data_IF_388725519193
#
_entry.id   IF_388725519193
#
_cell.length_a   1.000
_cell.length_b   1.000
_cell.length_c   1.000
_cell.angle_alpha   90.00
_cell.angle_beta   90.00
_cell.angle_gamma   90.00
#
_symmetry.space_group_name_H-M   'P 1'
#
loop_
_entity.id
_entity.type
_entity.pdbx_description
1 polymer ?
#
# COMPACT_ATOMS: atom_id res chain seq x y z
N UNK A 1 -16.34 56.26 -44.37
CA UNK A 1 -16.89 56.18 -42.82
C UNK A 1 -17.19 54.76 -42.72
N UNK A 2 -17.26 53.96 -43.34
CA UNK A 2 -17.52 52.46 -43.01
C UNK A 2 -16.68 51.40 -42.91
N UNK A 3 -15.83 51.62 -43.95
CA UNK A 3 -14.47 51.14 -43.97
C UNK A 3 -13.65 51.20 -42.48
N UNK A 4 -13.29 52.20 -41.77
CA UNK A 4 -12.65 52.53 -40.64
C UNK A 4 -13.37 52.06 -39.52
N UNK A 5 -14.69 52.00 -39.58
CA UNK A 5 -15.17 50.93 -38.33
C UNK A 5 -14.81 49.60 -38.53
N UNK A 6 -14.70 48.89 -39.68
CA UNK A 6 -14.75 47.72 -39.73
C UNK A 6 -13.18 47.24 -39.08
N UNK A 7 -12.01 48.30 -39.56
CA UNK A 7 -10.94 47.68 -39.39
C UNK A 7 -10.35 48.19 -37.80
N UNK A 8 -10.91 48.98 -37.43
CA UNK A 8 -11.46 49.37 -35.63
C UNK A 8 -12.23 48.00 -35.11
N UNK A 9 -12.88 47.48 -35.30
CA UNK A 9 -13.92 46.13 -35.05
C UNK A 9 -12.55 44.88 -34.88
N UNK A 10 -11.88 45.29 -36.26
CA UNK A 10 -11.31 43.57 -36.18
C UNK A 10 -9.74 43.91 -35.87
N UNK A 11 -9.36 44.99 -35.44
CA UNK A 11 -8.30 45.25 -34.43
C UNK A 11 -8.42 45.32 -33.07
N UNK A 12 -9.75 45.17 -32.63
CA UNK A 12 -10.09 44.97 -31.26
C UNK A 12 -10.62 43.12 -30.67
N UNK A 13 -11.03 42.49 -31.90
CA UNK A 13 -11.34 41.44 -31.74
C UNK A 13 -9.79 40.55 -31.55
N UNK A 14 -8.57 40.85 -32.20
CA UNK A 14 -7.30 40.19 -32.55
C UNK A 14 -7.00 40.95 -30.80
N UNK A 15 -7.01 41.50 -30.12
CA UNK A 15 -6.53 42.06 -28.68
C UNK A 15 -7.43 40.86 -27.98
N UNK A 16 -8.42 40.86 -27.97
CA UNK A 16 -9.25 39.82 -27.28
C UNK A 16 -8.53 38.16 -27.42
N UNK A 17 -7.87 37.90 -28.11
CA UNK A 17 -7.48 36.40 -28.69
C UNK A 17 -6.16 36.39 -28.08
N UNK A 18 -5.23 37.31 -27.34
CA UNK A 18 -4.20 36.85 -27.09
C UNK A 18 -3.88 37.16 -25.28
N UNK A 19 -4.79 37.12 -24.82
CA UNK A 19 -4.93 37.43 -23.11
C UNK A 19 -5.63 36.01 -22.62
N UNK A 20 -4.78 35.46 -22.60
CA UNK A 20 -5.75 33.56 -21.94
C UNK A 20 -4.86 32.52 -22.37
N UNK A 21 -3.24 33.11 -22.88
CA UNK A 21 -2.54 31.74 -22.86
C UNK A 21 -0.96 32.91 -22.91
N UNK A 22 -0.64 32.52 -21.48
CA UNK A 22 1.15 32.57 -20.38
C UNK A 22 1.00 32.89 -19.69
N UNK A 23 1.48 32.12 -18.82
CA UNK A 23 1.59 31.88 -17.25
C UNK A 23 1.09 31.31 -16.41
N UNK A 24 0.65 30.00 -16.80
CA UNK A 24 0.16 28.67 -15.93
C UNK A 24 2.13 28.58 -15.93
N UNK A 25 2.52 29.07 -14.50
CA UNK A 25 3.28 28.87 -13.72
C UNK A 25 3.45 27.02 -13.52
N UNK A 26 3.87 25.91 -14.08
CA UNK A 26 3.75 24.88 -13.83
C UNK A 26 3.96 24.67 -12.52
N UNK A 27 2.55 24.00 -11.89
CA UNK A 27 2.35 23.85 -10.46
C UNK A 27 3.66 23.05 -10.03
N UNK A 28 4.35 23.90 -9.21
CA UNK A 28 5.60 23.25 -8.60
C UNK A 28 4.77 22.28 -7.58
N UNK A 29 5.15 20.59 -7.32
CA UNK A 29 4.77 20.15 -6.52
C UNK A 29 5.48 20.08 -5.77
N UNK A 30 5.33 21.36 -4.40
CA UNK A 30 6.51 21.59 -3.48
C UNK A 30 5.35 21.17 -2.32
N UNK A 31 4.23 20.68 -2.63
CA UNK A 31 3.82 20.34 -0.95
C UNK A 31 2.34 19.27 -1.48
N UNK A 32 1.83 18.33 -1.08
CA UNK A 32 0.22 18.00 -1.29
C UNK A 32 -0.38 18.34 -0.38
N UNK A 33 -1.70 19.13 -0.88
CA UNK A 33 -2.41 20.02 0.37
C UNK A 33 -3.24 18.54 1.60
N UNK A 34 -2.53 17.34 1.64
CA UNK A 34 -2.47 16.39 2.45
C UNK A 34 -1.39 16.17 3.51
N UNK A 35 -1.80 16.17 4.89
CA UNK A 35 -1.00 15.34 5.67
C UNK A 35 -0.31 17.33 6.83
N UNK A 36 0.95 16.62 7.45
CA UNK A 36 1.33 17.48 8.24
C UNK A 36 2.73 17.80 7.83
N UNK A 37 3.11 19.17 7.12
CA UNK A 37 4.45 19.65 6.69
C UNK A 37 5.41 20.05 7.54
N UNK A 38 5.10 19.99 8.87
CA UNK A 38 5.78 20.18 10.00
C UNK A 38 6.23 18.86 10.59
N UNK A 39 6.29 17.88 10.37
CA UNK A 39 6.94 16.67 10.29
C UNK A 39 8.44 16.48 9.42
N UNK A 40 9.36 16.13 11.17
CA UNK A 40 10.25 16.13 10.18
C UNK A 40 11.28 15.18 9.62
N UNK A 41 12.39 14.99 9.68
CA UNK A 41 13.25 13.60 8.90
C UNK A 41 12.75 12.23 9.98
N UNK A 42 13.29 11.21 9.33
CA UNK A 42 12.82 9.98 9.79
C UNK A 42 13.86 9.92 11.42
N UNK A 43 14.12 9.31 11.98
CA UNK A 43 14.97 9.47 12.99
C UNK A 43 14.72 8.00 13.33
N UNK A 44 13.82 6.46 12.95
CA UNK A 44 14.33 5.52 13.07
C UNK A 44 13.43 4.71 12.33
N UNK A 45 14.08 3.32 11.49
CA UNK A 45 13.92 2.31 10.26
C UNK A 45 12.82 1.77 10.92
N UNK A 46 12.01 1.67 9.80
CA UNK A 46 10.92 0.38 9.99
C UNK A 46 11.11 -0.86 10.94
N UNK A 47 12.23 -1.28 10.94
CA UNK A 47 13.48 -2.73 11.40
C UNK A 47 13.54 -2.45 13.03
N UNK A 48 13.96 -1.17 13.20
CA UNK A 48 14.09 -0.33 14.59
C UNK A 48 13.19 -0.41 15.15
N UNK A 49 11.71 0.06 14.47
CA UNK A 49 10.55 0.55 15.02
C UNK A 49 10.07 -1.14 15.48
N UNK A 50 10.19 -2.09 14.30
CA UNK A 50 9.59 -3.51 14.87
C UNK A 50 10.58 -3.89 15.73
N UNK A 51 11.13 -4.19 15.77
CA UNK A 51 12.34 -4.32 16.67
C UNK A 51 12.09 -3.89 18.39
N UNK A 52 11.97 -2.53 18.61
CA UNK A 52 11.37 -2.01 19.98
C UNK A 52 10.66 -2.38 20.22
N UNK A 53 9.06 -2.94 19.39
CA UNK A 53 8.18 -3.20 19.51
C UNK A 53 7.88 -5.02 19.89
N UNK A 54 9.15 -5.78 19.58
CA UNK A 54 8.78 -7.06 19.14
C UNK A 54 8.12 -7.86 19.91
N UNK A 55 7.81 -7.63 21.34
CA UNK A 55 7.57 -8.14 22.51
C UNK A 55 5.97 -7.76 23.14
N UNK A 56 5.33 -6.38 22.54
CA UNK A 56 4.32 -6.19 21.87
C UNK A 56 3.92 -6.72 20.63
N UNK A 57 4.30 -6.62 19.86
CA UNK A 57 3.98 -7.21 18.40
C UNK A 57 3.53 -8.95 18.70
N UNK A 58 4.59 -9.23 19.36
CA UNK A 58 4.56 -11.03 19.37
C UNK A 58 3.46 -11.61 20.35
N UNK A 59 3.12 -10.59 21.10
CA UNK A 59 1.81 -10.56 21.97
C UNK A 59 0.88 -10.40 21.49
N UNK A 60 0.24 -10.21 20.20
CA UNK A 60 -0.62 -9.37 19.31
C UNK A 60 -1.69 -8.31 20.36
N UNK A 61 -0.24 -7.47 21.25
CA UNK A 61 -0.98 -6.22 21.95
C UNK A 61 -0.70 -5.15 21.42
N UNK A 62 -0.81 -4.36 21.74
CA UNK A 62 -0.52 -2.50 21.04
C UNK A 62 -0.07 -1.58 22.81
N UNK A 63 0.62 -0.94 22.18
CA UNK A 63 1.55 -0.08 23.05
C UNK A 63 1.56 1.67 22.25
N UNK A 64 1.11 2.60 23.03
CA UNK A 64 1.57 3.96 22.56
C UNK A 64 2.79 4.24 22.45
N UNK A 65 3.62 5.00 21.54
CA UNK A 65 4.52 5.42 21.11
C UNK A 65 4.89 6.86 22.00
N UNK A 66 5.16 7.13 23.14
CA UNK A 66 5.56 8.17 23.83
C UNK A 66 7.07 9.05 23.11
N UNK A 67 7.61 8.49 22.93
CA UNK A 67 9.01 9.47 22.22
C UNK A 67 8.74 9.80 20.78
N UNK A 68 9.56 10.53 21.13
CA UNK A 68 9.60 11.20 18.89
C UNK A 68 10.28 10.31 18.41
N UNK A 69 9.63 9.64 17.40
CA UNK A 69 9.68 8.22 16.49
C UNK A 69 8.86 8.72 15.17
N UNK A 70 9.84 9.38 13.91
CA UNK A 70 9.20 9.82 12.87
C UNK A 70 10.03 8.10 12.01
N UNK A 71 8.72 7.55 11.01
CA UNK A 71 10.00 6.70 10.26
C UNK A 71 9.44 6.86 8.93
N UNK A 72 9.85 6.61 7.67
CA UNK A 72 9.94 7.04 6.54
C UNK A 72 9.74 5.66 5.77
N UNK A 73 9.19 5.53 4.80
CA UNK A 73 8.98 4.51 3.60
C UNK A 73 8.41 4.91 2.68
N UNK A 74 8.29 4.14 1.47
CA UNK A 74 7.30 3.84 0.27
C UNK A 74 6.65 3.32 0.09
N UNK A 75 4.71 3.83 -0.20
CA UNK A 75 3.53 2.86 -0.27
C UNK A 75 3.77 2.09 -1.30
N UNK A 76 4.03 0.29 -0.91
CA UNK A 76 3.57 -0.63 -1.55
C UNK A 76 2.51 -1.15 -1.82
N UNK A 77 1.39 -0.93 -0.67
CA UNK A 77 0.04 -1.39 -1.47
C UNK A 77 -0.78 -0.42 -0.48
N UNK A 78 -2.02 -0.68 -0.89
CA UNK A 78 -2.90 0.28 -0.72
C UNK A 78 -4.70 -0.38 -0.98
N UNK A 79 -5.94 0.78 -0.67
CA UNK A 79 -6.97 0.44 -0.28
C UNK A 79 -7.64 0.61 -2.18
N UNK A 80 -6.64 0.87 -3.31
CA UNK A 80 -7.35 1.28 -4.50
C UNK A 80 -8.20 0.08 -4.84
N UNK A 81 -7.52 -0.94 -5.21
CA UNK A 81 -8.67 -2.33 -5.43
C UNK A 81 -9.77 -3.02 -4.74
N UNK A 82 -9.39 -2.69 -3.34
CA UNK A 82 -10.28 -2.93 -2.32
C UNK A 82 -10.04 -4.43 -1.77
N UNK A 83 -9.09 -5.09 -2.43
CA UNK A 83 -7.91 -6.36 -1.90
C UNK A 83 -7.74 -5.81 -0.85
N UNK A 84 -6.94 -4.61 -0.25
CA UNK A 84 -6.41 -3.81 0.94
C UNK A 84 -7.75 -3.35 1.45
N UNK A 85 -7.96 -3.66 2.75
CA UNK A 85 -9.05 -2.63 3.43
C UNK A 85 -8.83 -1.70 4.69
N UNK A 86 -8.98 -0.28 4.54
CA UNK A 86 -8.41 0.32 5.76
C UNK A 86 -7.17 0.26 5.91
N UNK A 87 -6.10 0.34 5.26
CA UNK A 87 -4.50 0.38 5.66
C UNK A 87 -3.68 0.60 4.22
N UNK A 88 -2.97 0.83 4.64
CA UNK A 88 -1.72 0.58 3.64
C UNK A 88 -0.75 0.61 3.99
N UNK A 89 0.41 -0.22 3.41
CA UNK A 89 1.88 -0.84 3.76
C UNK A 89 3.16 0.23 3.01
N UNK A 90 3.96 0.59 4.18
CA UNK A 90 4.93 1.10 3.27
C UNK A 90 6.30 0.27 3.77
N UNK A 91 7.00 0.53 3.29
CA UNK A 91 8.61 0.03 2.91
C UNK A 91 9.97 0.89 2.76
N UNK A 92 10.47 0.50 3.56
CA UNK A 92 12.00 0.98 3.51
C UNK A 92 13.40 0.25 3.16
N UNK A 93 14.54 0.62 2.93
CA UNK A 93 15.36 -0.73 2.66
C UNK A 93 15.46 -1.63 4.15
N UNK A 94 14.70 -1.43 5.49
CA UNK A 94 15.39 -2.57 6.44
C UNK A 94 13.67 -3.58 6.65
N UNK A 95 12.80 -3.53 5.89
CA UNK A 95 11.55 -3.99 6.17
C UNK A 95 10.12 -3.11 5.97
N UNK A 96 9.08 -3.85 5.95
CA UNK A 96 7.76 -2.86 6.28
C UNK A 96 6.79 -3.13 7.06
N UNK A 97 5.58 -2.38 7.06
CA UNK A 97 4.83 -2.31 8.25
C UNK A 97 3.64 -1.57 7.72
N UNK A 98 3.06 -2.60 8.66
CA UNK A 98 1.36 -2.32 8.21
C UNK A 98 0.79 -0.78 8.67
N UNK A 99 0.16 0.28 7.99
CA UNK A 99 -0.35 1.62 8.50
C UNK A 99 -1.83 1.03 8.48
N UNK A 100 -2.65 1.25 9.98
CA UNK A 100 -3.94 0.89 9.50
C UNK A 100 -4.84 2.01 10.11
N UNK A 101 -5.76 2.97 8.78
CA UNK A 101 -6.16 3.70 9.53
C UNK A 101 -8.21 4.10 8.85
N UNK A 102 -8.74 4.12 10.36
CA UNK A 102 -10.42 3.95 9.83
C UNK A 102 -11.23 4.63 8.42
N UNK A 103 -10.25 4.55 7.81
CA UNK A 103 -10.83 5.49 6.34
C UNK A 103 -10.36 4.65 5.33
N UNK A 104 -11.59 5.19 4.51
CA UNK A 104 -11.29 4.79 2.89
C UNK A 104 -11.07 5.32 1.85
N UNK A 105 -10.51 4.86 0.51
CA UNK A 105 -9.91 5.62 -0.44
C UNK A 105 -8.45 6.22 -0.28
N UNK A 106 -7.78 5.68 0.44
CA UNK A 106 -6.52 5.62 1.08
C UNK A 106 -5.33 6.41 -0.22
N UNK A 107 -5.98 5.22 -1.23
CA UNK A 107 -5.09 5.75 -2.38
C UNK A 107 -4.83 6.64 -3.37
N UNK A 108 -5.86 7.61 -2.89
CA UNK A 108 -6.50 8.98 -3.70
C UNK A 108 -5.04 9.64 -2.96
N UNK A 109 -5.03 9.75 -1.71
CA UNK A 109 -3.85 10.85 -0.69
C UNK A 109 -2.39 9.58 -0.91
N UNK A 110 -2.60 8.83 -1.12
CA UNK A 110 -1.45 8.01 -0.86
C UNK A 110 -1.19 6.85 -2.12
N UNK A 111 -1.19 7.04 -3.45
CA UNK A 111 -0.76 6.17 -4.32
C UNK A 111 0.16 5.30 -3.75
N UNK A 112 0.55 4.16 -5.17
CA UNK A 112 1.66 2.98 -4.87
C UNK A 112 2.87 4.14 -5.31
N UNK A 113 4.06 4.01 -4.65
CA UNK A 113 5.19 4.90 -4.84
C UNK A 113 5.21 5.66 -4.18
N UNK A 114 4.17 6.26 -3.24
CA UNK A 114 4.12 7.61 -2.87
C UNK A 114 5.31 7.54 -1.48
N UNK A 115 6.13 8.13 -1.12
CA UNK A 115 6.89 8.41 0.24
C UNK A 115 6.65 9.00 1.13
N UNK A 116 6.44 8.47 2.17
CA UNK A 116 5.93 9.25 2.98
C UNK A 116 6.62 9.32 4.45
N UNK A 117 6.34 9.96 5.52
CA UNK A 117 6.81 10.41 6.74
C UNK A 117 5.26 9.96 7.70
N UNK A 118 5.74 9.13 8.68
CA UNK A 118 4.64 8.51 9.45
C UNK A 118 5.54 8.88 10.94
N UNK A 119 4.84 10.27 11.67
CA UNK A 119 4.74 10.39 13.37
C UNK A 119 4.23 9.60 13.60
N UNK A 120 5.03 9.04 14.83
CA UNK A 120 4.21 7.35 15.57
C UNK A 120 3.68 8.00 16.94
N UNK A 121 4.73 9.14 17.17
CA UNK A 121 3.97 9.36 18.67
C UNK A 121 2.58 9.58 19.20
N UNK A 122 1.77 9.01 20.20
CA UNK A 122 0.69 9.00 20.19
C UNK A 122 0.23 8.27 19.68
N UNK A 123 0.42 7.07 18.76
CA UNK A 123 0.25 6.66 18.02
C UNK A 123 0.75 5.33 18.70
N UNK A 124 -0.31 4.27 18.34
CA UNK A 124 0.25 2.65 18.75
C UNK A 124 1.12 1.82 18.04
N UNK A 125 2.02 1.54 18.40
CA UNK A 125 2.46 0.05 17.76
C UNK A 125 1.76 -1.36 18.37
N UNK A 126 2.01 -2.13 17.32
CA UNK A 126 1.21 -2.98 18.04
C UNK A 126 1.70 -4.82 17.14
N UNK A 127 0.39 -5.83 17.16
CA UNK A 127 0.65 -7.27 16.74
C UNK A 127 -0.79 -7.54 16.41
N UNK A 128 -1.09 -7.64 15.30
CA UNK A 128 -2.42 -8.75 14.51
C UNK A 128 -1.72 -9.49 14.10
N UNK A 129 -2.62 -11.08 14.28
CA UNK A 129 -2.13 -12.03 14.05
C UNK A 129 -0.33 -12.37 13.90
N UNK A 130 0.69 -11.82 14.59
CA UNK A 130 1.95 -11.53 14.26
C UNK A 130 2.35 -10.33 13.65
N UNK A 131 1.60 -9.75 12.69
CA UNK A 131 1.88 -8.92 11.72
C UNK A 131 1.82 -7.23 12.65
N UNK A 132 3.09 -6.37 12.10
CA UNK A 132 3.29 -5.56 13.21
C UNK A 132 2.41 -3.97 12.35
N UNK A 133 1.43 -3.40 13.05
CA UNK A 133 1.29 -2.58 12.90
C UNK A 133 1.21 -1.21 13.75
N UNK A 134 0.99 -0.10 12.52
CA UNK A 134 1.09 1.24 13.35
C UNK A 134 -0.40 1.26 13.56
N UNK A 135 -0.78 1.90 14.08
CA UNK A 135 -2.54 2.51 14.16
C UNK A 135 -2.80 2.96 15.86
N UNK A 136 -4.06 2.75 15.97
CA UNK A 136 -4.49 3.35 17.13
C UNK A 136 -5.40 2.05 18.53
N UNK A 137 -5.50 2.18 19.26
CA UNK A 137 -5.89 1.28 20.10
C UNK A 137 -7.29 1.09 20.43
N UNK A 138 -7.47 -0.50 20.12
CA UNK A 138 -8.93 -1.23 19.73
C UNK A 138 -9.30 -1.71 20.60
N UNK A 139 -9.90 -2.65 21.49
CA UNK A 139 -10.63 -2.87 22.97
C UNK A 139 -9.00 -3.88 23.59
N UNK A 140 -7.95 -2.97 23.91
CA UNK A 140 -6.96 -3.46 24.12
C UNK A 140 -5.95 -4.15 23.48
N UNK A 141 -6.52 -3.82 21.56
CA UNK A 141 -5.57 -4.45 21.09
C UNK A 141 -5.30 -3.51 19.98
N UNK A 142 -4.33 -3.89 19.12
CA UNK A 142 -3.96 -3.02 18.07
C UNK A 142 -5.31 -2.51 17.18
N UNK A 143 -5.24 -1.45 16.57
CA UNK A 143 -6.92 -1.00 15.26
C UNK A 143 -6.35 -0.23 14.65
N UNK A 144 -6.94 0.48 14.24
CA UNK A 144 -6.70 1.09 12.95
C UNK A 144 -6.75 2.60 14.05
N UNK A 145 -6.02 3.64 13.74
CA UNK A 145 -6.13 4.96 13.70
C UNK A 145 -7.20 5.67 13.54
N UNK A 146 -7.98 6.83 14.20
CA UNK A 146 -8.84 7.59 13.79
C UNK A 146 -8.87 8.05 12.48
N UNK A 147 -9.59 8.33 11.05
CA UNK A 147 -9.34 9.30 9.74
C UNK A 147 -8.86 10.87 10.66
N UNK A 148 -9.53 11.31 11.71
CA UNK A 148 -9.68 12.72 11.81
C UNK A 148 -7.87 13.30 12.64
N UNK A 149 -7.45 12.11 13.13
CA UNK A 149 -5.97 12.41 13.47
C UNK A 149 -5.10 11.93 12.38
N UNK A 150 -5.13 11.33 11.65
CA UNK A 150 -4.39 10.05 10.24
C UNK A 150 -3.47 11.90 9.85
N UNK A 151 -3.90 12.98 9.35
CA UNK A 151 -3.37 13.95 8.35
C UNK A 151 -2.41 14.67 9.35
N UNK A 152 -2.27 14.66 10.89
CA UNK A 152 -1.49 15.25 11.43
C UNK A 152 -0.25 14.22 11.70
N UNK A 153 -0.94 13.03 11.54
CA UNK A 153 0.46 12.65 11.64
C UNK A 153 1.69 11.75 10.35
N UNK A 154 0.78 12.07 9.28
CA UNK A 154 1.45 11.93 7.58
C UNK A 154 1.75 13.11 7.05
N UNK A 155 3.28 12.74 6.72
CA UNK A 155 3.50 13.95 5.49
C UNK A 155 4.04 12.75 4.27
N UNK A 156 3.62 13.53 2.96
CA UNK A 156 3.58 13.16 2.01
C UNK A 156 4.94 13.78 1.31
N UNK A 157 6.08 13.05 0.72
CA UNK A 157 7.05 13.50 0.55
C UNK A 157 7.33 13.42 -0.95
N UNK A 158 7.72 14.50 -1.64
CA UNK A 158 7.43 14.46 -3.08
C UNK A 158 6.28 13.80 -4.18
N UNK A 159 6.84 13.37 -5.52
CA UNK A 159 5.80 12.75 -6.10
C UNK A 159 5.85 11.56 -6.05
N UNK A 160 4.35 10.15 -6.81
CA UNK A 160 4.85 9.09 -6.49
C UNK A 160 5.76 8.56 -7.51
N UNK A 161 6.81 7.95 -6.94
CA UNK A 161 8.13 7.34 -7.61
C UNK A 161 8.38 5.63 -8.24
N UNK A 162 7.19 5.10 -8.73
CA UNK A 162 7.66 3.06 -8.79
C UNK A 162 9.33 2.72 -9.52
N UNK A 163 10.10 4.00 -9.65
CA UNK A 163 11.51 3.63 -9.69
C UNK A 163 12.28 3.28 -8.13
N UNK A 164 12.04 4.11 -7.44
CA UNK A 164 12.25 3.89 -6.19
C UNK A 164 13.03 2.40 -5.42
N UNK A 165 14.22 2.29 -5.24
CA UNK A 165 14.85 0.75 -4.67
C UNK A 165 13.54 0.65 -3.62
N UNK A 166 12.58 0.62 -2.96
CA UNK A 166 11.72 0.15 -1.74
C UNK A 166 10.82 -0.51 -2.81
N UNK A 167 10.62 0.48 -4.11
CA UNK A 167 9.88 -0.72 -4.77
C UNK A 167 9.81 -1.87 -5.44
N UNK A 168 11.07 -2.06 -5.47
CA UNK A 168 11.30 -3.31 -5.79
C UNK A 168 11.19 -4.56 -5.08
N UNK A 169 10.37 -5.69 -5.35
CA UNK A 169 10.04 -6.66 -4.79
C UNK A 169 10.96 -7.48 -4.50
N UNK A 170 11.79 -8.12 -3.68
CA UNK A 170 12.69 -9.19 -2.75
C UNK A 170 11.92 -10.42 -3.58
N UNK A 171 13.11 -11.12 -4.60
CA UNK A 171 13.01 -12.22 -4.82
C UNK A 171 12.99 -13.16 -3.93
N UNK A 172 11.87 -14.40 -3.72
CA UNK A 172 12.12 -14.96 -2.83
C UNK A 172 11.89 -16.84 -2.76
N UNK A 173 12.22 -17.66 -2.14
CA UNK A 173 12.30 -19.38 -2.20
C UNK A 173 11.69 -20.20 -0.88
N UNK A 174 11.60 -21.16 -0.58
CA UNK A 174 11.26 -22.06 0.08
C UNK A 174 11.93 -21.51 1.61
N UNK A 175 13.23 -21.09 1.44
CA UNK A 175 14.12 -20.86 2.53
C UNK A 175 13.92 -19.45 3.14
N UNK A 176 12.72 -18.45 2.29
CA UNK A 176 12.02 -17.81 3.34
C UNK A 176 11.50 -17.88 4.30
N UNK A 177 10.38 -19.35 4.03
CA UNK A 177 9.57 -19.52 5.09
C UNK A 177 10.18 -20.32 6.65
N UNK A 178 10.69 -19.77 7.38
CA UNK A 178 11.31 -20.05 8.57
C UNK A 178 10.94 -19.29 9.39
N UNK A 179 10.75 -19.94 10.58
CA UNK A 179 10.53 -19.45 11.91
C UNK A 179 11.38 -18.11 12.14
N UNK A 180 12.40 -17.84 11.93
CA UNK A 180 13.33 -16.74 12.19
C UNK A 180 12.81 -15.20 11.56
N UNK A 181 12.35 -16.03 10.25
CA UNK A 181 11.70 -14.43 9.36
C UNK A 181 10.70 -13.79 9.56
N UNK A 182 10.27 -13.62 10.97
CA UNK A 182 9.25 -12.60 11.37
C UNK A 182 9.46 -11.49 11.56
N UNK A 183 10.96 -11.09 11.21
CA UNK A 183 11.52 -9.56 10.60
C UNK A 183 10.77 -9.09 9.47
N UNK A 184 10.54 -9.94 8.68
CA UNK A 184 10.58 -9.56 6.85
C UNK A 184 8.97 -9.94 7.02
N UNK A 185 8.05 -9.81 7.88
CA UNK A 185 6.70 -9.74 7.42
C UNK A 185 6.50 -8.53 6.92
N UNK A 186 5.38 -7.90 6.17
CA UNK A 186 4.68 -7.13 5.65
C UNK A 186 5.51 -6.62 4.29
N UNK A 187 7.01 -7.90 4.18
CA UNK A 187 7.33 -7.23 2.71
C UNK A 187 7.00 -7.56 1.43
N UNK A 188 7.71 -6.42 0.50
CA UNK A 188 7.13 -6.77 -0.72
C UNK A 188 8.29 -7.86 -1.35
N UNK A 189 7.40 -8.67 -2.04
CA UNK A 189 8.21 -9.98 -2.63
C UNK A 189 7.77 -10.06 -3.33
N UNK A 190 8.39 -11.01 -4.47
CA UNK A 190 8.06 -11.49 -5.94
C UNK A 190 8.41 -12.92 -5.64
N UNK A 191 7.41 -13.88 -5.50
CA UNK A 191 7.36 -15.24 -6.35
C UNK A 191 7.65 -15.43 -7.83
N UNK A 192 8.29 -16.09 -8.44
CA UNK A 192 9.08 -16.97 -9.60
C UNK A 192 8.31 -18.03 -9.35
N UNK A 193 8.04 -18.59 -10.93
CA UNK A 193 7.64 -19.68 -11.58
C UNK A 193 6.86 -20.13 -10.27
N UNK A 194 5.84 -19.66 -9.86
CA UNK A 194 4.94 -20.28 -8.97
C UNK A 194 3.16 -20.59 -10.36
N UNK A 195 2.96 -21.46 -9.67
CA UNK A 195 1.30 -22.29 -9.83
C UNK A 195 0.17 -21.66 -9.42
N UNK A 196 -1.05 -21.46 -9.16
CA UNK A 196 -2.05 -21.17 -8.57
C UNK A 196 -2.98 -22.58 -8.28
N UNK A 197 -2.83 -23.31 -7.58
CA UNK A 197 -3.63 -24.38 -7.04
C UNK A 197 -5.03 -24.87 -7.86
N UNK A 198 -5.69 -23.63 -7.81
CA UNK A 198 -7.14 -23.66 -7.93
C UNK A 198 -7.06 -23.50 -9.46
N UNK A 199 -6.10 -22.91 -10.18
CA UNK A 199 -6.42 -22.40 -11.65
C UNK A 199 -6.46 -23.32 -12.86
N UNK A 200 -7.95 -23.38 -13.28
CA UNK A 200 -8.79 -24.27 -13.99
C UNK A 200 -8.66 -24.03 -15.35
N UNK A 201 -8.88 -22.39 -15.51
CA UNK A 201 -9.21 -21.52 -16.78
C UNK A 201 -10.41 -21.31 -16.31
N UNK A 202 -11.10 -21.44 -15.58
CA UNK A 202 -12.80 -20.97 -15.29
C UNK A 202 -12.78 -20.83 -13.91
N UNK A 203 -11.75 -20.79 -13.23
CA UNK A 203 -11.84 -20.34 -11.45
C UNK A 203 -11.93 -18.88 -11.44
N UNK A 204 -12.70 -17.92 -10.49
CA UNK A 204 -12.39 -16.66 -10.12
C UNK A 204 -11.70 -16.51 -9.06
N UNK A 205 -10.60 -15.41 -9.28
CA UNK A 205 -10.23 -14.92 -7.73
C UNK A 205 -11.10 -14.96 -6.34
N UNK A 206 -12.25 -14.32 -6.16
CA UNK A 206 -13.01 -14.24 -5.26
C UNK A 206 -14.49 -14.03 -5.39
N UNK A 207 -14.89 -15.28 -5.84
CA UNK A 207 -16.20 -15.64 -6.20
C UNK A 207 -17.02 -15.24 -4.68
N UNK A 208 -18.09 -14.67 -4.82
CA UNK A 208 -18.73 -14.47 -3.53
C UNK A 208 -19.63 -15.47 -2.79
N UNK A 209 -19.65 -16.86 -3.28
CA UNK A 209 -20.25 -17.92 -3.01
C UNK A 209 -18.91 -18.65 -2.32
N UNK A 210 -17.89 -18.95 -2.38
CA UNK A 210 -16.89 -18.97 -2.35
C UNK A 210 -16.38 -18.50 -1.13
N UNK A 211 -16.66 -17.67 -0.53
CA UNK A 211 -16.26 -16.14 0.80
C UNK A 211 -16.64 -16.96 2.16
N UNK A 212 -15.23 -16.35 3.23
CA UNK A 212 -15.15 -17.08 4.38
C UNK A 212 -16.27 -15.57 5.03
N UNK A 213 -16.52 -16.11 6.12
CA UNK A 213 -16.62 -15.24 7.69
C UNK A 213 -16.57 -13.27 7.53
N UNK A 214 -15.29 -13.41 6.87
CA UNK A 214 -14.37 -12.50 7.13
C UNK A 214 -14.64 -11.44 5.11
N UNK A 215 -15.33 -11.93 4.42
CA UNK A 215 -15.39 -11.70 3.06
C UNK A 215 -14.21 -11.90 2.03
N UNK A 216 -13.53 -12.82 2.56
CA UNK A 216 -12.05 -13.49 1.81
C UNK A 216 -12.53 -14.55 1.03
N UNK A 217 -11.63 -14.72 -0.06
CA UNK A 217 -11.46 -16.25 -1.01
C UNK A 217 -9.78 -16.58 -0.70
N UNK A 218 -9.80 -17.60 -0.12
CA UNK A 218 -8.42 -18.19 -0.34
C UNK A 218 -7.79 -18.98 -1.43
N UNK A 219 -6.93 -18.55 -2.26
CA UNK A 219 -6.19 -19.44 -3.38
C UNK A 219 -5.11 -20.10 -2.46
N UNK A 220 -4.40 -21.08 -3.26
CA UNK A 220 -2.99 -21.28 -2.76
C UNK A 220 -1.88 -21.60 -3.58
N UNK A 221 -0.94 -21.54 -3.45
CA UNK A 221 0.53 -21.59 -4.45
C UNK A 221 1.33 -22.15 -3.55
N UNK A 222 1.90 -23.23 -3.97
CA UNK A 222 2.56 -24.14 -3.31
C UNK A 222 3.91 -23.78 -3.71
N UNK A 223 4.93 -23.46 -2.83
CA UNK A 223 6.40 -23.32 -2.94
C UNK A 223 7.29 -24.09 -2.05
N UNK A 224 7.89 -25.05 -2.63
CA UNK A 224 8.79 -26.37 -1.88
C UNK A 224 7.33 -26.81 -1.38
N UNK A 225 8.27 -27.10 0.21
CA UNK A 225 7.04 -27.57 1.29
C UNK A 225 6.36 -26.63 1.69
N UNK A 226 6.10 -25.04 1.57
CA UNK A 226 5.25 -24.15 1.77
C UNK A 226 4.14 -24.10 1.09
N UNK A 227 2.86 -24.11 1.77
CA UNK A 227 1.65 -23.70 1.18
C UNK A 227 1.32 -21.96 1.63
N UNK A 228 1.09 -21.53 0.73
CA UNK A 228 1.15 -19.42 1.01
C UNK A 228 -0.65 -19.38 0.20
N UNK A 229 -0.78 -18.75 1.11
CA UNK A 229 -2.33 -18.86 1.28
C UNK A 229 -2.15 -17.12 0.09
N UNK A 230 -2.74 -17.04 -0.89
CA UNK A 230 -3.10 -15.93 -2.12
C UNK A 230 -4.58 -15.57 -1.61
N UNK A 231 -4.40 -14.76 -0.45
CA UNK A 231 -5.82 -14.22 0.19
C UNK A 231 -6.15 -12.77 -0.56
N UNK A 232 -6.95 -13.54 -1.03
CA UNK A 232 -8.32 -12.48 -1.62
C UNK A 232 -9.94 -11.80 -1.26
N UNK A 233 -10.16 -10.48 -1.38
CA UNK A 233 -11.24 -10.06 -0.78
C UNK A 233 -12.34 -10.17 -1.92
N UNK A 234 -13.69 -10.36 -1.36
CA UNK A 234 -14.68 -10.55 -2.82
C UNK A 234 -15.17 -8.69 -2.85
N UNK A 235 -14.37 -7.97 -2.03
CA UNK A 235 -14.88 -6.40 -2.35
C UNK A 235 -13.54 -5.83 -3.73
N UNK A 236 -12.90 -6.85 -4.35
CA UNK A 236 -11.67 -6.25 -4.65
C UNK A 236 -12.52 -6.47 -6.43
N UNK A 237 -12.07 -5.31 -6.90
CA UNK A 237 -12.70 -4.90 -8.25
C UNK A 237 -12.28 -6.05 -9.31
N UNK A 238 -11.21 -6.57 -9.03
CA UNK A 238 -10.90 -8.17 -9.80
C UNK A 238 -11.51 -9.19 -9.44
N UNK A 239 -12.47 -8.91 -8.17
CA UNK A 239 -13.02 -10.75 -7.65
C UNK A 239 -13.56 -11.33 -9.03
N UNK A 240 -14.22 -11.13 -9.51
CA UNK A 240 -14.95 -11.85 -10.48
C UNK A 240 -14.13 -12.36 -11.58
N UNK A 241 -12.84 -11.57 -12.13
CA UNK A 241 -12.11 -12.06 -13.22
C UNK A 241 -10.91 -13.42 -13.06
N UNK A 242 -11.17 -13.87 -14.39
CA UNK A 242 -10.55 -15.82 -14.46
C UNK A 242 -8.87 -15.82 -13.61
N UNK A 243 -8.61 -16.41 -12.94
CA UNK A 243 -7.23 -16.43 -12.83
C UNK A 243 -7.03 -17.27 -13.99
N UNK A 244 -5.29 -16.47 -14.22
CA UNK A 244 -4.47 -17.08 -15.13
C UNK A 244 -3.92 -18.11 -15.10
N UNK A 245 -3.61 -19.52 -15.53
CA UNK A 245 -3.50 -20.64 -15.44
C UNK A 245 -1.92 -20.49 -16.00
N UNK A 246 -1.09 -21.68 -15.70
CA UNK A 246 0.27 -21.75 -15.98
C UNK A 246 1.12 -21.16 -14.96
N UNK A 247 2.39 -21.33 -15.78
CA UNK A 247 3.61 -20.47 -14.48
C UNK A 247 3.50 -19.12 -14.53
N UNK A 248 3.27 -18.63 -12.96
CA UNK A 248 3.20 -17.31 -13.01
C UNK A 248 4.73 -16.44 -12.49
N UNK A 249 4.75 -15.33 -12.41
CA UNK A 249 5.43 -14.20 -11.42
C UNK A 249 4.49 -13.72 -10.74
N UNK A 250 4.47 -13.89 -9.24
CA UNK A 250 3.72 -12.72 -8.42
C UNK A 250 4.23 -12.01 -8.09
N UNK A 251 3.95 -10.47 -7.40
CA UNK A 251 4.70 -9.59 -6.51
C UNK A 251 3.49 -9.59 -5.65
N UNK A 252 3.75 -8.85 -4.33
CA UNK A 252 2.56 -9.13 -3.03
C UNK A 252 3.88 -8.60 -1.96
N UNK A 253 2.58 -8.37 -1.12
CA UNK A 253 3.47 -8.11 0.31
C UNK A 253 3.06 -9.49 1.08
N UNK A 254 3.58 -10.35 1.81
CA UNK A 254 4.46 -11.38 2.32
C UNK A 254 3.61 -11.07 4.52
N UNK A 255 2.75 -11.52 4.40
CA UNK A 255 1.95 -11.49 5.56
C UNK A 255 1.99 -13.09 6.21
N UNK A 256 1.18 -12.52 7.63
CA UNK A 256 1.47 -13.62 8.20
C UNK A 256 0.32 -13.63 9.20
N UNK A 257 -1.21 -14.78 9.20
CA UNK A 257 -1.85 -14.84 10.19
C UNK A 257 -1.59 -16.04 10.74
N UNK A 258 -1.18 -15.82 12.47
CA UNK A 258 -0.81 -16.78 13.23
C UNK A 258 -0.05 -17.91 12.11
N UNK A 259 -0.46 -19.05 12.17
CA UNK A 259 1.03 -20.03 11.42
C UNK A 259 0.81 -19.99 10.24
N UNK A 260 0.02 -19.55 9.19
CA UNK A 260 -0.66 -19.45 8.34
C UNK A 260 0.49 -18.08 7.07
N UNK A 261 1.29 -18.55 6.24
CA UNK A 261 1.74 -17.54 5.41
C UNK A 261 0.95 -17.07 4.07
N UNK A 262 0.49 -15.43 4.07
CA UNK A 262 -0.10 -14.88 3.20
C UNK A 262 0.24 -14.27 2.22
N UNK A 263 0.47 -14.14 0.94
CA UNK A 263 0.38 -13.14 0.09
C UNK A 263 -0.37 -12.44 -0.22
N UNK A 264 -0.90 -10.95 -0.05
CA UNK A 264 -1.77 -9.91 -0.38
C UNK A 264 -1.11 -9.14 -1.73
N UNK A 265 -1.92 -9.63 -2.79
CA UNK A 265 -1.72 -8.76 -4.05
C UNK A 265 -2.68 -7.52 -4.12
N UNK A 266 -2.07 -6.59 -4.49
CA UNK A 266 -2.60 -5.11 -5.05
C UNK A 266 -3.56 -4.76 -5.76
N UNK A 267 -3.29 -5.37 -6.82
CA UNK A 267 -4.13 -5.66 -7.91
C UNK A 267 -3.64 -6.82 -9.07
N UNK A 268 -4.17 -7.15 -10.03
CA UNK A 268 -3.81 -8.31 -11.06
C UNK A 268 -2.78 -7.74 -12.01
N UNK A 269 -2.37 -6.28 -11.99
CA UNK A 269 -1.00 -5.62 -12.38
C UNK A 269 0.51 -6.37 -11.39
N UNK A 270 0.00 -7.10 -10.30
CA UNK A 270 0.84 -7.72 -9.54
C UNK A 270 0.93 -9.39 -10.26
N UNK A 271 0.70 -9.43 -11.28
CA UNK A 271 0.81 -11.04 -11.85
C UNK A 271 1.28 -11.05 -13.17
N UNK A 272 2.18 -10.86 -13.40
CA UNK A 272 3.24 -11.79 -14.46
C UNK A 272 3.21 -13.46 -15.18
N UNK A 273 2.24 -13.49 -16.36
CA UNK A 273 2.07 -14.99 -16.86
C UNK A 273 3.10 -15.13 -17.92
N UNK A 274 4.42 -16.31 -17.59
CA UNK A 274 4.96 -16.21 -17.98
C UNK A 274 5.61 -18.22 -19.17
N UNK A 275 4.08 -18.59 -18.89
CA UNK A 275 3.89 -19.47 -19.56
C UNK A 275 2.12 -20.07 -19.26
N UNK A 276 1.73 -20.50 -20.67
CA UNK A 276 0.59 -20.89 -20.90
C UNK A 276 0.19 -22.50 -20.19
#
# INVERSE_FOLDING_TARGET
>A
MKTIKYLSMLALSLVMATSCMNDFDEPTFEQPPFGNNEIGEANMTIAELKEKYASTISANGAKEVTEDCIVEGVVVANDETGNVYKQFIINDETGAIVVGVNDVGLYAMLPIGQRVRIDCKGLHVGGYGYMAQIGGLYDGSIGRMNKSVFPSHVRIIGAPDSTEQEMKPEVIDDSFFTNDNKAKLAKYVRLEGVEITEADGTALWAPEELKNSSNVVERHIKMGNTNIILRMSTYADFANEAIPTGELNINGVMTRFKDYWQLVISSTDDIEQISE
#
